data_IF_764082734748
#
_entry.id   IF_764082734748
#
_cell.length_a   1.000
_cell.length_b   1.000
_cell.length_c   1.000
_cell.angle_alpha   90.00
_cell.angle_beta   90.00
_cell.angle_gamma   90.00
#
_symmetry.space_group_name_H-M   'P 1'
#
loop_
_entity.id
_entity.type
_entity.pdbx_description
1 polymer ?
#
# COMPACT_ATOMS: atom_id res chain seq x y z
N UNK A 1 -31.52 -56.18 -8.56
CA UNK A 1 -31.62 -55.05 -8.28
C UNK A 1 -30.00 -55.03 -7.59
N UNK A 2 -28.93 -54.92 -8.02
CA UNK A 2 -27.85 -54.76 -7.58
C UNK A 2 -27.68 -53.62 -6.46
N UNK A 3 -27.46 -54.05 -5.43
CA UNK A 3 -27.18 -52.48 -4.35
C UNK A 3 -25.65 -51.72 -5.12
N UNK A 4 -26.06 -50.19 -5.05
CA UNK A 4 -24.92 -49.20 -5.04
C UNK A 4 -24.09 -49.58 -3.36
N UNK A 5 -22.81 -49.45 -3.96
CA UNK A 5 -21.76 -49.59 -2.42
C UNK A 5 -21.42 -48.13 -2.33
N UNK A 6 -21.00 -47.64 -0.97
CA UNK A 6 -20.75 -46.19 -0.60
C UNK A 6 -19.98 -46.10 -1.28
N UNK A 7 -18.78 -46.79 -1.94
CA UNK A 7 -17.64 -45.84 -2.68
C UNK A 7 -18.39 -45.28 -3.90
N UNK A 8 -19.50 -45.33 -4.53
CA UNK A 8 -20.06 -44.74 -5.77
C UNK A 8 -20.28 -43.14 -5.64
N UNK A 9 -20.48 -42.87 -4.25
CA UNK A 9 -21.09 -41.69 -4.15
C UNK A 9 -20.17 -40.33 -4.03
N UNK A 10 -18.84 -40.94 -4.84
CA UNK A 10 -17.81 -39.88 -4.57
C UNK A 10 -17.44 -40.30 -6.29
N UNK A 11 -17.69 -40.13 -7.46
CA UNK A 11 -17.59 -40.51 -8.65
C UNK A 11 -16.42 -38.80 -8.85
N UNK A 12 -15.19 -39.54 -8.47
CA UNK A 12 -13.67 -38.25 -8.90
C UNK A 12 -13.79 -37.96 -10.01
N UNK A 13 -13.70 -36.61 -10.56
CA UNK A 13 -13.35 -36.05 -11.69
C UNK A 13 -11.93 -36.04 -11.30
N UNK A 14 -11.58 -36.40 -12.69
CA UNK A 14 -9.93 -36.79 -12.69
C UNK A 14 -9.14 -35.35 -12.96
N UNK A 15 -9.41 -34.66 -13.40
CA UNK A 15 -8.92 -33.75 -13.61
C UNK A 15 -8.36 -32.04 -12.13
N UNK A 16 -8.42 -32.63 -11.17
CA UNK A 16 -8.14 -31.65 -10.15
C UNK A 16 -6.83 -31.67 -10.03
N UNK A 17 -5.66 -31.03 -10.58
CA UNK A 17 -4.13 -30.68 -10.37
C UNK A 17 -4.08 -29.97 -8.85
N UNK A 18 -3.41 -30.14 -8.25
CA UNK A 18 -3.46 -29.37 -6.72
C UNK A 18 -3.01 -28.18 -7.25
N UNK A 19 -3.59 -26.76 -6.42
CA UNK A 19 -3.54 -25.38 -6.55
C UNK A 19 -1.61 -25.75 -6.76
N UNK A 20 -1.07 -24.76 -7.20
CA UNK A 20 0.53 -24.34 -7.70
C UNK A 20 1.34 -23.82 -6.34
N UNK A 21 0.30 -22.95 -5.70
CA UNK A 21 0.30 -21.89 -4.90
C UNK A 21 -0.82 -21.56 -3.69
N UNK A 22 -0.59 -21.78 -2.30
CA UNK A 22 -1.63 -21.77 -1.45
C UNK A 22 -0.75 -20.91 -0.46
N UNK A 23 -1.96 -19.66 -0.05
CA UNK A 23 -1.99 -18.89 1.04
C UNK A 23 -3.15 -19.04 2.23
N UNK A 24 -2.53 -18.78 3.12
CA UNK A 24 -3.65 -18.63 4.41
C UNK A 24 -4.23 -17.12 4.73
N UNK A 25 -5.33 -17.06 5.06
CA UNK A 25 -5.70 -15.44 4.97
C UNK A 25 -6.77 -15.57 6.19
N UNK A 26 -6.32 -14.89 7.04
CA UNK A 26 -7.22 -14.08 7.94
C UNK A 26 -8.13 -12.69 7.62
N UNK A 27 -9.78 -13.08 8.07
CA UNK A 27 -10.56 -12.29 7.59
C UNK A 27 -10.86 -11.05 8.03
N UNK A 28 -11.74 -10.20 7.75
CA UNK A 28 -11.39 -8.85 8.30
C UNK A 28 -12.73 -9.54 9.57
N UNK A 29 -14.00 -10.33 8.26
CA UNK A 29 -15.50 -10.57 8.74
C UNK A 29 -15.42 -11.34 10.13
N UNK A 30 -14.67 -10.92 11.59
CA UNK A 30 -14.52 -11.64 12.41
C UNK A 30 -14.29 -13.21 12.43
N UNK A 31 -14.40 -13.78 11.28
CA UNK A 31 -14.45 -14.94 11.85
C UNK A 31 -12.88 -15.75 12.72
N UNK A 32 -12.75 -16.19 13.38
CA UNK A 32 -12.14 -16.62 14.19
C UNK A 32 -10.94 -17.50 13.99
N UNK A 33 -11.07 -17.77 12.78
CA UNK A 33 -9.65 -19.09 12.08
C UNK A 33 -9.47 -18.01 11.00
N UNK A 34 -8.46 -19.00 10.40
CA UNK A 34 -7.34 -18.32 9.12
C UNK A 34 -8.89 -19.39 8.55
N UNK A 35 -8.07 -19.34 6.56
CA UNK A 35 -8.48 -20.18 5.66
C UNK A 35 -7.61 -20.12 5.22
N UNK A 36 -7.58 -21.26 4.16
CA UNK A 36 -6.40 -21.47 3.07
C UNK A 36 -7.29 -21.28 1.85
N UNK A 37 -6.38 -20.45 0.76
CA UNK A 37 -6.79 -20.14 -0.58
C UNK A 37 -5.89 -20.91 -1.71
N UNK A 38 -6.38 -21.11 -3.00
CA UNK A 38 -5.46 -21.20 -4.13
C UNK A 38 -4.91 -19.55 -4.36
N UNK A 39 -3.82 -19.53 -5.14
CA UNK A 39 -3.46 -18.63 -5.95
C UNK A 39 -2.99 -18.64 -7.30
N UNK A 40 -4.29 -18.41 -7.96
CA UNK A 40 -4.25 -18.29 -9.59
C UNK A 40 -2.62 -17.40 -9.30
N UNK A 41 -1.91 -18.23 -10.44
CA UNK A 41 -0.46 -17.85 -11.30
C UNK A 41 -0.66 -16.17 -11.70
N UNK A 42 -1.34 -16.06 -12.19
CA UNK A 42 -1.75 -14.81 -12.65
C UNK A 42 -1.96 -13.16 -11.48
N UNK A 43 -2.14 -14.00 -10.07
CA UNK A 43 -1.70 -12.88 -9.18
C UNK A 43 -0.55 -13.58 -8.39
N UNK A 44 -0.08 -14.28 -8.70
CA UNK A 44 1.84 -15.00 -8.14
C UNK A 44 2.45 -13.49 -8.48
N UNK A 45 3.60 -13.46 -7.45
CA UNK A 45 3.65 -13.75 -5.88
C UNK A 45 2.44 -12.99 -5.06
N UNK A 46 1.92 -13.54 -3.64
CA UNK A 46 1.43 -12.88 -2.59
C UNK A 46 2.19 -12.78 -1.73
N UNK A 47 2.54 -11.84 -1.24
CA UNK A 47 2.85 -11.42 0.34
C UNK A 47 2.57 -11.43 1.60
N UNK A 48 2.96 -11.88 2.60
CA UNK A 48 1.98 -12.04 3.57
C UNK A 48 2.30 -10.21 3.92
N UNK A 49 1.02 -10.09 4.47
CA UNK A 49 0.81 -8.43 5.06
C UNK A 49 0.10 -7.58 4.49
N UNK A 50 -0.26 -8.65 2.60
CA UNK A 50 -1.18 -7.88 1.51
C UNK A 50 -2.12 -8.56 2.10
N UNK A 51 -3.32 -7.37 1.97
CA UNK A 51 -4.68 -8.00 1.73
C UNK A 51 -5.14 -8.52 0.35
N UNK A 52 -6.06 -9.45 0.32
CA UNK A 52 -6.54 -9.86 -0.66
C UNK A 52 -8.39 -9.99 -0.84
N UNK A 53 -8.95 -9.74 -1.53
CA UNK A 53 -10.21 -10.06 -1.82
C UNK A 53 -10.54 -11.73 -1.97
N UNK A 54 -11.33 -12.25 -1.26
CA UNK A 54 -11.57 -13.99 -1.47
C UNK A 54 -13.15 -14.51 -1.28
N UNK A 55 -14.06 -15.21 -1.94
CA UNK A 55 -15.46 -15.98 -1.37
C UNK A 55 -14.96 -16.30 -0.44
N UNK A 56 -16.29 -15.95 0.56
CA UNK A 56 -16.35 -16.44 1.98
C UNK A 56 -17.86 -17.43 1.99
N UNK A 57 -17.90 -18.21 2.62
CA UNK A 57 -19.46 -18.64 3.00
C UNK A 57 -19.70 -19.51 1.83
N UNK A 58 -21.45 -20.12 1.72
CA UNK A 58 -21.94 -21.04 0.61
C UNK A 58 -22.16 -20.06 -0.18
N UNK A 59 -22.84 -18.87 -0.25
CA UNK A 59 -22.83 -17.84 -1.26
C UNK A 59 -22.01 -17.46 -2.05
N UNK A 60 -20.83 -17.66 -2.17
CA UNK A 60 -19.02 -16.99 -2.46
C UNK A 60 -19.08 -15.47 -2.51
N UNK A 61 -19.39 -15.24 -1.22
CA UNK A 61 -19.36 -13.46 -1.14
C UNK A 61 -18.17 -13.47 -0.55
N UNK A 62 -17.83 -12.37 -1.59
CA UNK A 62 -16.22 -11.46 -2.23
C UNK A 62 -16.48 -10.86 -0.86
N UNK A 63 -15.66 -11.14 0.37
CA UNK A 63 -14.93 -10.52 1.71
C UNK A 63 -13.80 -10.22 1.54
N UNK A 64 -13.15 -9.42 1.93
CA UNK A 64 -11.85 -8.74 2.00
C UNK A 64 -11.17 -9.75 3.65
N UNK A 65 -9.81 -9.94 3.54
CA UNK A 65 -8.76 -10.64 4.38
C UNK A 65 -7.50 -10.12 4.55
N UNK A 66 -6.35 -10.75 5.01
CA UNK A 66 -4.97 -10.26 4.29
C UNK A 66 -4.73 -11.66 4.63
N UNK A 67 -3.25 -11.84 3.81
CA UNK A 67 -2.46 -12.79 3.73
C UNK A 67 -1.52 -12.82 4.65
N UNK A 68 -1.52 -14.55 5.53
CA UNK A 68 -0.71 -13.92 6.64
C UNK A 68 0.31 -15.14 6.58
N UNK A 69 0.82 -15.93 6.00
CA UNK A 69 1.51 -17.30 5.60
C UNK A 69 1.14 -17.54 3.99
N UNK A 70 2.24 -17.91 3.44
CA UNK A 70 2.33 -18.16 2.41
C UNK A 70 2.98 -19.92 2.67
N UNK A 71 1.90 -20.91 1.94
CA UNK A 71 1.74 -22.38 2.63
C UNK A 71 2.77 -23.48 1.55
N UNK A 72 4.06 -23.50 1.76
CA UNK A 72 4.95 -24.36 0.99
C UNK A 72 3.75 -26.04 0.45
N UNK A 73 4.45 -26.96 -0.65
CA UNK A 73 2.90 -27.79 -1.18
C UNK A 73 3.62 -29.29 -0.12
N UNK A 74 4.06 -28.84 0.75
CA UNK A 74 4.51 -30.31 2.15
C UNK A 74 3.21 -29.85 3.01
N UNK A 75 2.99 -28.88 2.93
CA UNK A 75 1.73 -28.89 4.23
C UNK A 75 0.44 -29.07 3.60
N UNK A 76 0.02 -29.70 2.28
CA UNK A 76 -1.15 -29.68 1.70
C UNK A 76 -1.14 -31.10 2.10
N UNK A 77 -0.81 -32.60 2.34
CA UNK A 77 -1.25 -33.77 2.24
C UNK A 77 -2.28 -33.93 2.98
N UNK A 78 -2.33 -33.27 4.38
CA UNK A 78 -3.84 -33.38 5.18
C UNK A 78 -4.91 -32.83 5.11
N UNK A 79 -4.70 -31.74 4.09
CA UNK A 79 -5.55 -30.85 3.17
C UNK A 79 -6.26 -31.38 2.13
N UNK A 80 -5.61 -32.26 1.43
CA UNK A 80 -6.06 -32.86 -0.02
C UNK A 80 -7.10 -33.17 -0.58
N UNK A 81 -8.29 -33.58 0.76
CA UNK A 81 -9.51 -33.46 0.50
C UNK A 81 -10.29 -32.55 0.37
N UNK A 82 -10.46 -31.59 0.56
CA UNK A 82 -11.21 -30.16 0.28
C UNK A 82 -10.47 -29.30 -0.99
N UNK A 83 -11.81 -29.01 -1.96
CA UNK A 83 -11.39 -28.34 -3.05
C UNK A 83 -11.30 -26.59 -2.52
N UNK A 84 -10.01 -26.07 -2.70
CA UNK A 84 -9.49 -24.83 -2.61
C UNK A 84 -10.58 -23.75 -3.43
N UNK A 85 -10.79 -22.89 -2.50
CA UNK A 85 -11.28 -21.98 -3.41
C UNK A 85 -9.93 -20.73 -3.60
N UNK A 86 -10.82 -20.29 -4.92
CA UNK A 86 -9.10 -19.17 -5.37
C UNK A 86 -9.54 -17.68 -5.17
N UNK A 87 -7.98 -16.83 -4.55
CA UNK A 87 -8.28 -15.94 -4.80
C UNK A 87 -8.84 -14.54 -5.58
N UNK A 88 -9.46 -14.07 -5.53
CA UNK A 88 -10.27 -13.36 -6.75
C UNK A 88 -9.54 -12.12 -7.19
N UNK A 89 -8.40 -11.69 -6.09
CA UNK A 89 -7.61 -10.18 -6.13
C UNK A 89 -7.04 -10.09 -5.34
N UNK A 90 -5.74 -9.64 -5.37
CA UNK A 90 -4.73 -8.97 -4.58
C UNK A 90 -5.40 -7.39 -4.00
N UNK A 91 -5.13 -6.70 -3.61
CA UNK A 91 -5.82 -5.46 -3.70
C UNK A 91 -4.32 -4.30 -3.01
N UNK A 92 -2.83 -5.05 -2.77
CA UNK A 92 -2.12 -4.10 -2.33
C UNK A 92 -1.01 -4.69 -3.06
N UNK A 93 0.05 -3.64 -3.83
CA UNK A 93 1.26 -4.13 -5.08
C UNK A 93 2.16 -4.82 -3.86
N UNK A 94 2.43 -4.26 -2.25
CA UNK A 94 3.33 -4.32 -1.34
C UNK A 94 2.80 -4.72 -0.02
N UNK A 95 3.35 -5.52 0.79
CA UNK A 95 2.80 -5.44 1.99
C UNK A 95 2.27 -4.46 2.79
N UNK A 96 1.22 -3.96 3.22
CA UNK A 96 0.96 -2.93 4.10
C UNK A 96 1.34 -3.23 5.58
N UNK A 97 1.97 -4.91 5.98
CA UNK A 97 2.15 -4.98 7.60
C UNK A 97 3.25 -5.86 7.53
N UNK A 98 4.19 -5.62 7.92
CA UNK A 98 5.35 -6.53 8.01
C UNK A 98 5.60 -7.52 8.22
N UNK A 99 6.71 -8.41 8.82
CA UNK A 99 6.49 -9.72 9.61
C UNK A 99 6.60 -9.57 11.04
N UNK A 100 7.34 -8.04 11.34
CA UNK A 100 7.05 -7.53 12.84
C UNK A 100 5.53 -6.86 13.48
N UNK A 101 4.97 -6.02 12.52
CA UNK A 101 3.53 -5.90 12.48
C UNK A 101 2.39 -7.00 12.53
N UNK A 102 2.83 -8.07 11.83
CA UNK A 102 2.25 -9.42 11.54
C UNK A 102 2.39 -10.50 12.98
N UNK A 103 3.16 -10.14 13.35
CA UNK A 103 3.81 -11.17 14.64
C UNK A 103 3.18 -10.09 16.20
N UNK A 104 3.12 -8.53 16.08
CA UNK A 104 2.54 -7.98 16.82
C UNK A 104 0.62 -8.42 16.82
N UNK A 105 0.44 -8.84 15.34
CA UNK A 105 -1.44 -9.12 15.83
C UNK A 105 -1.45 -9.97 16.02
N UNK A 106 -0.64 -11.12 15.66
CA UNK A 106 -0.85 -12.70 16.52
C UNK A 106 -0.76 -12.09 17.98
N UNK A 107 -0.07 -11.36 18.67
CA UNK A 107 0.47 -11.63 19.72
C UNK A 107 -1.06 -10.59 20.43
N UNK A 108 -1.54 -9.64 19.57
CA UNK A 108 -2.57 -8.74 20.18
C UNK A 108 -3.66 -9.87 20.03
N UNK A 109 -4.08 -10.69 19.12
CA UNK A 109 -4.65 -11.60 18.53
C UNK A 109 -5.07 -12.68 19.99
N UNK A 110 -3.80 -13.77 20.15
CA UNK A 110 -3.83 -14.39 20.94
C UNK A 110 -4.18 -13.85 22.87
N UNK A 111 -3.35 -12.76 22.84
CA UNK A 111 -3.50 -11.94 24.47
C UNK A 111 -5.49 -11.71 24.50
N UNK A 112 -5.44 -11.05 23.93
CA UNK A 112 -6.85 -10.28 23.98
C UNK A 112 -7.86 -11.18 23.51
N UNK A 113 -7.45 -11.75 22.64
CA UNK A 113 -8.69 -13.26 22.26
C UNK A 113 -9.71 -12.68 21.49
N UNK A 114 -9.15 -11.52 20.51
CA UNK A 114 -10.07 -11.38 19.27
C UNK A 114 -9.92 -12.32 17.99
N UNK A 115 -10.42 -12.11 16.93
CA UNK A 115 -10.68 -12.75 15.60
C UNK A 115 -8.79 -11.98 15.34
N UNK A 116 -7.95 -12.52 14.38
CA UNK A 116 -6.62 -12.13 13.76
C UNK A 116 -6.91 -10.95 12.66
N UNK A 117 -8.21 -11.04 11.81
CA UNK A 117 -8.47 -10.72 10.65
C UNK A 117 -9.23 -9.55 11.31
N UNK A 118 -9.34 -9.15 12.22
CA UNK A 118 -10.42 -7.54 13.15
C UNK A 118 -9.04 -6.72 13.25
N UNK A 119 -8.04 -7.38 14.18
CA UNK A 119 -6.55 -7.27 14.69
C UNK A 119 -5.87 -6.63 13.34
N UNK A 120 -5.65 -6.72 12.58
CA UNK A 120 -4.83 -6.17 11.37
C UNK A 120 -5.37 -5.57 10.41
N UNK A 121 -7.28 -5.57 10.45
CA UNK A 121 -7.85 -4.79 9.77
C UNK A 121 -8.01 -3.19 10.64
N UNK A 122 -7.88 -3.34 11.90
CA UNK A 122 -7.59 -2.34 12.49
C UNK A 122 -6.25 -1.86 12.93
N UNK A 123 -5.04 -2.33 12.56
CA UNK A 123 -3.89 -1.68 12.46
C UNK A 123 -3.82 -1.13 11.47
N UNK A 124 -4.18 -1.17 10.07
CA UNK A 124 -4.42 -0.63 8.95
C UNK A 124 -5.22 1.27 8.77
N UNK A 125 -4.69 2.10 8.87
CA UNK A 125 -5.38 3.52 8.92
C UNK A 125 -6.78 3.13 7.42
N UNK A 126 -7.31 3.59 7.93
CA UNK A 126 -8.66 4.01 6.63
C UNK A 126 -7.91 4.82 5.58
N UNK A 127 -6.98 5.64 5.96
CA UNK A 127 -6.30 6.41 4.54
C UNK A 127 -5.61 4.86 3.43
N UNK A 128 -4.69 4.31 3.89
CA UNK A 128 -4.39 3.60 3.57
C UNK A 128 -4.69 2.99 2.97
N UNK A 129 -6.25 1.97 3.80
CA UNK A 129 -6.57 1.47 2.80
C UNK A 129 -7.34 1.75 1.28
N UNK A 130 -7.77 2.84 1.13
CA UNK A 130 -7.90 3.42 0.54
C UNK A 130 -7.06 4.27 -0.67
N UNK A 131 -6.02 4.14 -0.45
CA UNK A 131 -5.03 4.74 -1.49
C UNK A 131 -5.48 6.29 -0.81
N UNK A 132 -5.73 6.92 -0.27
CA UNK A 132 -6.27 8.07 0.23
C UNK A 132 -4.50 8.80 0.20
N UNK A 133 -4.60 9.07 -0.15
CA UNK A 133 -2.51 9.94 -0.55
C UNK A 133 -2.09 9.87 -1.91
N UNK A 134 -2.42 8.65 -2.27
CA UNK A 134 -1.83 8.58 -3.68
C UNK A 134 -2.61 9.37 -4.67
N UNK A 135 -2.08 10.41 -5.07
CA UNK A 135 -2.92 10.96 -6.45
C UNK A 135 -1.88 10.32 -7.65
N UNK A 136 -3.07 9.75 -8.72
CA UNK A 136 -2.20 9.91 -9.90
C UNK A 136 -2.06 11.25 -10.32
N UNK A 137 -1.29 11.50 -10.58
CA UNK A 137 -0.90 12.84 -11.70
C UNK A 137 -0.69 12.45 -12.90
N UNK A 138 -1.45 13.05 -14.04
CA UNK A 138 -0.71 13.12 -15.53
C UNK A 138 0.26 13.87 -15.60
N UNK A 139 1.57 13.67 -16.20
CA UNK A 139 2.76 14.22 -16.41
C UNK A 139 2.90 14.32 -17.70
N UNK A 140 3.54 15.17 -18.10
CA UNK A 140 3.25 15.33 -19.98
C UNK A 140 5.44 15.58 -20.21
N UNK A 141 5.41 14.74 -21.04
CA UNK A 141 6.69 15.23 -22.15
C UNK A 141 6.47 15.20 -23.41
N UNK A 142 7.90 16.01 -24.53
CA UNK A 142 8.13 15.95 -25.64
C UNK A 142 7.87 14.74 -26.59
N UNK A 143 7.33 14.81 -27.61
CA UNK A 143 7.41 13.31 -28.29
C UNK A 143 8.89 13.36 -29.23
N UNK A 144 9.61 13.19 -28.35
CA UNK A 144 10.79 13.21 -29.24
C UNK A 144 11.76 14.53 -29.52
N UNK A 145 12.98 14.58 -29.90
CA UNK A 145 14.15 15.66 -30.09
C UNK A 145 13.42 16.38 -31.44
N UNK A 146 12.45 16.00 -31.86
CA UNK A 146 11.98 17.35 -33.53
C UNK A 146 12.04 18.49 -32.98
N UNK A 147 12.94 19.09 -33.20
CA UNK A 147 13.13 20.21 -33.68
C UNK A 147 12.84 20.42 -35.59
N UNK A 148 12.13 21.64 -36.33
CA UNK A 148 10.94 22.34 -35.49
C UNK A 148 9.84 21.72 -35.57
N UNK A 149 8.93 22.33 -34.33
CA UNK A 149 7.80 22.26 -34.09
C UNK A 149 6.64 22.60 -35.49
N UNK A 150 5.79 21.63 -35.96
CA UNK A 150 4.97 22.11 -36.86
C UNK A 150 4.60 23.56 -36.57
N UNK A 151 4.38 24.57 -37.53
CA UNK A 151 4.03 26.06 -37.40
C UNK A 151 2.87 25.87 -36.55
N UNK A 152 2.79 26.43 -35.16
CA UNK A 152 1.65 26.27 -34.30
C UNK A 152 1.46 27.54 -34.59
N UNK A 153 -0.04 27.72 -34.99
CA UNK A 153 -0.82 29.47 -34.56
C UNK A 153 -0.91 29.99 -33.16
N UNK A 154 -1.07 28.91 -32.71
CA UNK A 154 -1.16 29.03 -30.68
C UNK A 154 -0.33 29.32 -30.07
N UNK A 155 -0.05 31.24 -29.46
CA UNK A 155 0.98 31.07 -28.75
C UNK A 155 1.59 30.54 -27.14
N UNK A 156 -0.20 30.10 -26.59
CA UNK A 156 -0.40 29.01 -25.79
C UNK A 156 0.20 27.87 -25.75
N UNK A 157 -0.21 26.79 -26.84
CA UNK A 157 0.81 25.72 -27.55
C UNK A 157 2.12 25.96 -27.54
N UNK A 158 2.54 26.92 -28.35
CA UNK A 158 3.99 27.54 -27.99
C UNK A 158 4.69 27.44 -26.85
N UNK A 159 4.35 27.86 -26.04
CA UNK A 159 4.91 27.88 -24.49
C UNK A 159 4.75 27.05 -23.97
N UNK A 160 3.62 26.20 -24.22
CA UNK A 160 3.82 24.71 -23.74
C UNK A 160 5.12 23.75 -23.58
N UNK A 161 5.28 24.20 -25.24
CA UNK A 161 6.64 22.61 -25.99
C UNK A 161 7.54 23.58 -24.90
N UNK A 162 7.73 25.23 -25.19
CA UNK A 162 8.99 25.67 -24.72
C UNK A 162 9.22 25.05 -22.74
N UNK A 163 8.52 25.14 -22.16
CA UNK A 163 8.40 25.01 -20.71
C UNK A 163 8.56 23.78 -20.73
N UNK A 164 8.01 22.32 -21.59
CA UNK A 164 8.89 21.04 -21.53
C UNK A 164 10.00 20.88 -21.92
N UNK A 165 10.71 21.97 -22.99
CA UNK A 165 12.05 21.65 -22.94
C UNK A 165 13.03 22.76 -22.20
N UNK A 166 12.32 23.38 -21.61
CA UNK A 166 13.27 23.61 -20.06
C UNK A 166 13.16 23.18 -18.94
N UNK A 167 12.31 22.53 -18.95
CA UNK A 167 12.33 21.77 -17.79
C UNK A 167 12.75 20.34 -18.07
N UNK A 168 13.87 19.91 -19.44
CA UNK A 168 14.18 18.84 -19.84
C UNK A 168 13.17 17.64 -19.92
N UNK A 169 12.10 17.71 -20.40
CA UNK A 169 10.71 16.81 -19.94
C UNK A 169 10.84 15.97 -21.68
N UNK A 170 11.56 15.54 -21.77
CA UNK A 170 11.88 14.79 -23.51
C UNK A 170 11.48 12.88 -23.15
N UNK A 171 11.61 12.24 -22.34
CA UNK A 171 11.35 11.33 -21.81
C UNK A 171 10.04 10.57 -20.88
N UNK A 172 9.46 9.55 -20.60
CA UNK A 172 8.83 8.77 -19.85
C UNK A 172 9.08 9.06 -18.39
N UNK A 173 10.15 9.37 -18.02
CA UNK A 173 11.00 9.39 -16.45
C UNK A 173 11.30 10.98 -16.25
N UNK A 174 11.71 11.77 -17.53
CA UNK A 174 11.74 13.77 -16.75
C UNK A 174 10.20 14.31 -17.79
N UNK A 175 9.64 14.51 -16.46
CA UNK A 175 7.94 14.64 -17.26
C UNK A 175 7.91 15.83 -16.37
N UNK A 176 6.78 16.78 -16.51
CA UNK A 176 6.37 17.88 -16.01
C UNK A 176 4.67 17.69 -15.73
N UNK A 177 4.23 17.98 -14.80
CA UNK A 177 2.77 18.19 -14.40
C UNK A 177 1.80 18.77 -14.91
N UNK A 178 0.74 18.22 -15.36
CA UNK A 178 -0.30 18.89 -16.06
C UNK A 178 -0.58 20.03 -15.66
N UNK A 179 -0.99 19.99 -14.10
CA UNK A 179 -0.97 21.33 -13.39
C UNK A 179 -0.12 22.55 -13.51
N UNK A 180 1.13 22.18 -13.40
CA UNK A 180 2.42 23.22 -13.84
C UNK A 180 2.64 23.71 -15.16
N UNK A 181 2.27 23.09 -16.31
CA UNK A 181 2.16 23.32 -17.50
C UNK A 181 1.03 23.96 -17.51
N UNK A 182 -0.10 23.76 -16.82
CA UNK A 182 -1.19 24.91 -17.41
C UNK A 182 -1.24 26.15 -16.37
N UNK A 183 -0.56 26.27 -15.09
CA UNK A 183 -0.79 27.52 -14.80
C UNK A 183 0.99 28.40 -15.15
N UNK A 184 2.01 27.90 -15.63
CA UNK A 184 3.27 28.22 -16.18
C UNK A 184 2.84 28.68 -17.63
N UNK A 185 2.14 28.32 -18.42
CA UNK A 185 1.67 28.72 -19.65
C UNK A 185 0.38 29.40 -19.63
N UNK A 186 -0.22 29.93 -18.54
CA UNK A 186 -1.31 30.81 -18.14
C UNK A 186 -2.75 29.76 -19.00
N UNK A 187 -3.33 28.61 -19.01
CA UNK A 187 -3.92 28.40 -20.49
C UNK A 187 -4.32 27.47 -19.43
N UNK A 188 -6.14 26.65 -19.85
CA UNK A 188 -6.93 25.88 -19.50
C UNK A 188 -6.46 24.90 -20.45
N UNK A 189 -6.95 23.48 -20.11
CA UNK A 189 -6.27 22.22 -20.70
C UNK A 189 -6.80 21.78 -22.02
N UNK A 190 -7.28 22.84 -23.12
CA UNK A 190 -7.64 22.69 -24.42
C UNK A 190 -6.22 22.85 -25.24
N UNK A 191 -5.49 23.77 -25.30
CA UNK A 191 -4.13 23.92 -25.86
C UNK A 191 -3.13 22.52 -25.54
N UNK A 192 -3.21 22.10 -24.51
CA UNK A 192 -2.00 20.88 -23.97
C UNK A 192 -3.08 19.75 -24.34
N UNK A 193 -4.50 19.16 -24.62
CA UNK A 193 -4.79 17.89 -25.06
C UNK A 193 -4.71 18.56 -26.70
N UNK A 194 -5.23 19.40 -27.59
CA UNK A 194 -4.94 19.48 -28.82
C UNK A 194 -3.50 19.04 -29.25
N UNK A 195 -2.07 19.63 -28.43
CA UNK A 195 -0.74 18.95 -28.40
C UNK A 195 -0.79 17.84 -28.83
N UNK A 196 -1.29 17.11 -27.61
CA UNK A 196 -0.88 15.31 -27.19
C UNK A 196 -2.07 14.90 -28.56
N UNK A 197 -3.10 15.26 -29.38
CA UNK A 197 -3.83 15.12 -30.45
C UNK A 197 -2.83 14.86 -31.61
N UNK A 198 -2.21 16.19 -31.42
CA UNK A 198 -1.44 16.32 -32.90
C UNK A 198 -0.41 15.33 -32.62
N UNK A 199 0.51 14.67 -31.59
CA UNK A 199 1.50 13.73 -31.51
C UNK A 199 2.59 14.53 -30.62
N UNK A 200 2.58 15.74 -30.54
CA UNK A 200 3.58 16.38 -30.15
C UNK A 200 3.80 16.37 -28.75
N UNK A 201 3.31 16.11 -27.80
CA UNK A 201 3.47 15.54 -26.33
C UNK A 201 2.73 14.31 -25.84
N UNK A 202 3.63 13.73 -25.15
CA UNK A 202 3.28 12.35 -24.42
C UNK A 202 2.96 12.61 -23.05
N UNK A 203 1.59 11.60 -22.54
CA UNK A 203 1.55 11.64 -21.08
C UNK A 203 1.19 10.39 -20.90
N UNK A 204 1.78 10.50 -19.71
CA UNK A 204 2.26 9.19 -18.51
C UNK A 204 1.44 9.58 -17.23
N UNK A 205 1.15 8.89 -16.45
CA UNK A 205 0.74 8.39 -15.45
C UNK A 205 1.54 8.33 -14.17
N UNK A 206 1.77 8.82 -13.19
CA UNK A 206 2.81 8.87 -12.09
C UNK A 206 1.68 9.12 -11.09
N UNK A 207 2.52 8.09 -9.71
CA UNK A 207 1.66 7.74 -8.73
C UNK A 207 2.47 9.18 -7.88
N UNK A 208 1.54 10.15 -7.29
CA UNK A 208 2.33 10.89 -6.21
C UNK A 208 1.93 10.62 -5.02
N UNK A 209 2.37 10.32 -3.91
CA UNK A 209 2.03 10.35 -2.59
C UNK A 209 2.09 11.70 -2.25
N UNK A 210 0.76 11.85 -2.00
CA UNK A 210 0.58 13.67 -0.87
C UNK A 210 1.42 12.82 0.58
N UNK A 211 1.98 13.39 0.93
CA UNK A 211 2.67 13.59 2.11
C UNK A 211 1.21 13.74 3.02
N UNK A 212 0.87 12.30 4.00
CA UNK A 212 0.35 12.38 4.94
C UNK A 212 0.57 11.65 5.89
N UNK A 213 0.49 12.28 7.28
CA UNK A 213 -0.61 13.96 6.91
C UNK A 213 0.52 14.99 6.56
N UNK A 214 0.42 15.62 5.93
CA UNK A 214 1.06 16.73 5.69
C UNK A 214 0.65 17.61 6.89
N UNK A 215 1.72 17.24 8.39
CA UNK A 215 1.52 17.95 9.36
C UNK A 215 0.59 19.59 8.98
N UNK A 216 -0.38 20.22 8.79
CA UNK A 216 -1.17 21.08 8.80
C UNK A 216 -0.31 22.42 8.81
N UNK A 217 0.20 23.01 7.80
CA UNK A 217 1.49 24.85 7.97
C UNK A 217 0.54 25.37 9.31
N UNK A 218 1.21 25.23 10.24
CA UNK A 218 0.87 25.84 11.35
C UNK A 218 0.77 25.46 12.81
N UNK A 219 1.10 23.47 12.47
CA UNK A 219 1.17 22.63 13.90
C UNK A 219 2.51 22.38 13.72
N UNK A 220 3.57 22.65 12.79
CA UNK A 220 5.32 23.26 13.60
C UNK A 220 4.75 24.40 14.18
N UNK A 221 5.42 24.38 15.53
CA UNK A 221 5.85 25.62 16.16
C UNK A 221 7.21 25.88 15.05
N UNK A 222 7.45 27.03 15.35
CA UNK A 222 9.09 27.50 15.02
C UNK A 222 9.48 26.78 15.96
N UNK A 223 10.83 26.24 15.82
CA UNK A 223 12.00 25.68 16.72
C UNK A 223 12.48 26.57 17.32
N UNK A 224 11.14 26.97 18.63
CA UNK A 224 11.71 27.67 19.61
C UNK A 224 12.68 26.92 20.00
N UNK A 225 13.90 27.14 20.75
CA UNK A 225 15.17 26.66 20.65
C UNK A 225 14.79 26.39 22.30
N UNK A 226 14.46 25.21 22.57
CA UNK A 226 14.05 24.45 24.56
C UNK A 226 15.38 24.52 24.47
N UNK A 227 15.14 25.10 25.61
CA UNK A 227 16.12 25.68 26.39
C UNK A 227 15.96 24.68 27.87
N UNK A 228 16.84 23.32 27.59
CA UNK A 228 16.80 22.29 29.10
C UNK A 228 17.10 22.61 30.32
N UNK A 229 16.62 22.37 31.33
CA UNK A 229 16.94 22.55 32.96
C UNK A 229 18.19 21.56 33.16
N UNK A 230 18.99 21.39 34.05
CA UNK A 230 19.79 20.23 34.86
C UNK A 230 19.06 18.74 34.62
N UNK A 231 17.87 18.90 35.13
CA UNK A 231 17.11 17.91 35.21
C UNK A 231 16.94 16.66 33.94
N UNK A 232 16.40 17.58 32.84
CA UNK A 232 16.12 17.55 31.96
C UNK A 232 16.78 17.10 30.44
N UNK A 233 18.19 17.81 30.95
CA UNK A 233 19.46 17.07 30.05
C UNK A 233 20.07 16.01 30.55
N UNK A 234 20.08 15.63 32.15
CA UNK A 234 20.29 14.20 32.47
C UNK A 234 19.06 13.34 32.42
N UNK A 235 17.91 13.51 32.28
CA UNK A 235 16.97 12.35 30.99
C UNK A 235 17.46 12.53 29.96
N UNK A 236 17.45 13.20 28.82
CA UNK A 236 17.98 13.23 27.16
C UNK A 236 19.45 12.58 27.75
N UNK A 237 20.16 12.78 27.83
CA UNK A 237 21.73 11.82 28.09
C UNK A 237 21.04 10.12 27.83
N UNK A 238 20.48 9.94 29.49
CA UNK A 238 20.24 8.58 29.70
C UNK A 238 19.54 8.01 27.90
N UNK A 239 18.20 8.82 28.32
CA UNK A 239 17.39 8.56 27.18
C UNK A 239 18.12 8.06 25.19
N UNK A 240 19.14 9.10 25.76
CA UNK A 240 20.44 9.38 23.86
C UNK A 240 20.73 7.83 23.70
N UNK A 241 21.60 7.86 25.57
CA UNK A 241 22.70 6.72 26.02
C UNK A 241 21.61 5.15 25.37
N UNK A 242 20.53 5.20 25.36
CA UNK A 242 19.77 3.63 24.58
C UNK A 242 19.37 3.74 23.74
N UNK A 243 19.37 5.11 23.13
CA UNK A 243 18.88 4.72 21.55
C UNK A 243 20.29 5.32 21.06
N UNK A 244 21.23 5.32 20.65
CA UNK A 244 22.42 5.12 20.52
C UNK A 244 23.06 3.62 20.66
N UNK A 245 22.80 2.93 21.82
CA UNK A 245 23.00 1.38 22.10
C UNK A 245 22.14 0.95 21.10
N UNK A 246 21.07 0.97 20.30
CA UNK A 246 20.32 0.38 19.35
C UNK A 246 19.36 -0.26 19.45
N UNK A 247 19.27 -0.68 20.72
CA UNK A 247 18.69 -1.66 21.44
C UNK A 247 17.06 -1.15 22.25
N UNK A 248 16.36 -2.52 22.13
CA UNK A 248 14.76 -2.40 22.84
C UNK A 248 15.43 -1.61 24.38
N UNK A 249 15.04 -0.66 24.57
CA UNK A 249 14.92 0.17 26.21
C UNK A 249 13.61 0.50 26.25
N UNK A 250 13.29 0.81 27.74
CA UNK A 250 12.30 1.06 28.60
C UNK A 250 12.30 2.29 29.12
N UNK A 251 12.22 3.23 29.26
CA UNK A 251 12.60 4.71 29.35
C UNK A 251 11.11 5.40 30.42
N UNK A 252 11.15 5.09 31.89
CA UNK A 252 10.28 6.16 32.48
C UNK A 252 10.21 7.49 32.80
N UNK A 253 9.73 8.58 32.28
CA UNK A 253 10.08 9.98 32.14
C UNK A 253 9.06 10.54 33.52
N UNK A 254 9.45 10.84 34.41
CA UNK A 254 8.42 10.37 35.73
C UNK A 254 8.31 12.19 36.55
N UNK A 255 7.97 12.98 36.20
CA UNK A 255 7.71 14.68 36.81
C UNK A 255 6.19 15.25 37.10
N UNK A 256 5.62 16.00 37.48
CA UNK A 256 4.86 16.34 38.15
C UNK A 256 3.85 17.41 36.61
N UNK A 257 2.76 17.62 36.52
CA UNK A 257 2.25 18.72 35.76
C UNK A 257 3.01 19.89 35.38
N UNK A 258 3.39 20.61 34.48
CA UNK A 258 4.18 21.56 34.89
C UNK A 258 5.80 21.47 34.70
N UNK A 259 6.53 20.00 35.03
CA UNK A 259 7.87 20.42 35.10
C UNK A 259 8.86 19.87 34.01
N UNK A 260 8.37 20.04 32.60
CA UNK A 260 9.07 20.39 31.73
C UNK A 260 8.97 18.73 31.21
N UNK A 261 7.77 17.69 31.31
CA UNK A 261 8.29 16.56 30.15
C UNK A 261 7.98 16.82 28.89
N UNK A 262 6.90 17.40 28.73
CA UNK A 262 6.51 17.44 27.54
C UNK A 262 7.91 18.01 26.40
N UNK A 263 8.52 19.17 26.98
CA UNK A 263 10.12 19.52 26.49
C UNK A 263 11.48 18.36 26.20
N UNK A 264 11.10 17.29 27.12
CA UNK A 264 12.32 16.21 26.51
C UNK A 264 11.46 15.37 25.39
N UNK A 265 9.95 15.12 25.10
CA UNK A 265 9.81 14.49 24.30
C UNK A 265 9.74 14.89 22.60
#
# INVERSE_FOLDING_TARGET
MPARTTRELFDMDPSSQPPAHVIRVALATGADQCFDYAVPEALWPVEPGCRVAVPFGKGDRTVQGFCVEVLDDAATDQQAHFRLKAVKRVLDAEPLLDASLLDLARWISDYYVCPLGQTLEAMVPAAVKKDIGVKTEKRFYLAGDAEPDPPLRSHKQRRILEILREHGATDADHTVPAADLLALAECGSVPLMNLRRAGLVKMTRHEVYRALPAVPAGLYRDEAVVTLNADQERCLAAIETELVAGRFGVSLLHGVTDSGKTEVY
#
